data_IF_220907451767
#
_entry.id   IF_220907451767
#
_cell.length_a   1.000
_cell.length_b   1.000
_cell.length_c   1.000
_cell.angle_alpha   90.00
_cell.angle_beta   90.00
_cell.angle_gamma   90.00
#
_symmetry.space_group_name_H-M   'P 1'
#
loop_
_entity.id
_entity.type
_entity.pdbx_description
1 polymer ?
#
# COMPACT_ATOMS: atom_id res chain seq x y z
N UNK A 1 12.38 0.74 -5.53
CA UNK A 1 13.65 -0.44 -5.16
C UNK A 1 13.57 -0.84 -6.82
N UNK A 2 14.24 -1.80 -7.43
CA UNK A 2 14.34 -2.40 -8.52
C UNK A 2 15.43 -3.82 -9.15
N UNK A 3 15.62 -4.31 -10.41
CA UNK A 3 16.64 -5.22 -10.43
C UNK A 3 17.28 -4.92 -11.74
N UNK A 4 18.33 -5.19 -12.11
CA UNK A 4 19.16 -4.71 -12.92
C UNK A 4 18.40 -4.76 -14.06
N UNK A 5 17.52 -5.65 -14.90
CA UNK A 5 16.90 -5.85 -16.12
C UNK A 5 16.03 -5.18 -16.35
N UNK A 6 15.25 -4.06 -14.83
CA UNK A 6 14.21 -2.74 -15.25
C UNK A 6 14.92 -1.42 -15.02
N UNK A 7 16.09 -1.43 -15.07
CA UNK A 7 16.91 0.34 -14.95
C UNK A 7 16.47 0.35 -16.36
N UNK A 8 16.72 0.17 -17.46
CA UNK A 8 16.51 0.54 -18.79
C UNK A 8 15.09 0.83 -19.01
N UNK A 9 13.71 -0.29 -18.35
CA UNK A 9 12.41 -0.36 -18.86
C UNK A 9 11.37 0.38 -18.01
N UNK A 10 12.23 -0.05 -17.30
CA UNK A 10 11.23 0.60 -15.65
C UNK A 10 11.77 2.07 -15.34
N UNK A 11 12.71 2.05 -15.02
CA UNK A 11 13.52 3.28 -13.91
C UNK A 11 13.15 4.18 -14.92
N UNK A 12 13.55 4.76 -15.92
CA UNK A 12 13.84 5.47 -16.73
C UNK A 12 12.48 6.57 -16.61
N UNK A 13 11.45 5.70 -16.40
CA UNK A 13 10.39 6.22 -16.99
C UNK A 13 9.84 7.14 -15.44
N UNK A 14 10.34 6.36 -14.66
CA UNK A 14 10.24 7.25 -13.00
C UNK A 14 10.99 8.60 -12.87
N UNK A 15 12.15 8.50 -13.45
CA UNK A 15 12.91 9.69 -13.04
C UNK A 15 12.69 10.71 -14.25
N UNK A 16 11.71 10.40 -15.11
CA UNK A 16 11.12 11.33 -16.17
C UNK A 16 9.37 11.60 -16.18
N UNK A 17 9.07 11.21 -14.75
CA UNK A 17 7.99 11.62 -14.25
C UNK A 17 8.06 11.56 -12.69
N UNK A 18 7.13 11.27 -12.25
CA UNK A 18 7.50 11.23 -10.44
C UNK A 18 8.32 11.14 -9.56
N UNK A 19 9.53 10.70 -10.18
CA UNK A 19 10.87 10.72 -9.54
C UNK A 19 11.30 12.05 -9.71
N UNK A 20 11.03 12.78 -10.38
CA UNK A 20 11.52 14.00 -10.64
C UNK A 20 11.07 15.20 -9.62
N UNK A 21 10.01 14.65 -9.29
CA UNK A 21 9.45 15.72 -7.90
C UNK A 21 9.89 15.46 -6.66
N UNK A 22 10.81 13.91 -6.26
CA UNK A 22 11.12 14.21 -5.33
C UNK A 22 12.27 14.55 -4.56
N UNK A 23 12.12 14.95 -3.25
CA UNK A 23 13.47 15.72 -2.87
C UNK A 23 15.04 15.17 -2.90
N UNK A 24 15.14 13.67 -2.99
CA UNK A 24 15.63 12.72 -3.21
C UNK A 24 15.17 11.62 -3.47
N UNK A 25 15.95 11.27 -4.51
CA UNK A 25 15.35 9.86 -4.96
C UNK A 25 16.28 8.81 -5.24
N UNK A 26 16.59 7.91 -4.49
CA UNK A 26 17.51 6.86 -4.30
C UNK A 26 17.02 5.46 -5.34
N UNK A 27 17.78 4.92 -6.12
CA UNK A 27 17.44 3.72 -6.96
C UNK A 27 18.18 2.94 -6.08
N UNK A 28 17.98 1.88 -5.37
CA UNK A 28 18.47 0.66 -4.64
C UNK A 28 18.08 -0.68 -5.43
N UNK A 29 19.37 -0.89 -6.36
CA UNK A 29 19.63 -2.03 -7.23
C UNK A 29 20.74 -3.21 -6.66
N UNK A 30 20.87 -4.70 -7.50
CA UNK A 30 21.98 -5.35 -6.52
C UNK A 30 23.23 -4.96 -7.57
N UNK A 31 23.11 -3.99 -8.61
CA UNK A 31 24.41 -3.54 -9.73
C UNK A 31 24.38 -2.06 -9.33
N UNK A 32 25.37 -1.50 -9.27
CA UNK A 32 25.79 -0.03 -10.26
C UNK A 32 25.38 0.05 -11.51
N UNK A 33 24.52 1.60 -11.74
CA UNK A 33 24.36 1.64 -12.97
C UNK A 33 24.67 2.65 -13.02
N UNK A 34 25.95 3.74 -13.46
CA UNK A 34 25.63 5.16 -13.39
C UNK A 34 25.00 5.94 -14.57
N UNK A 35 24.38 5.01 -15.52
CA UNK A 35 22.98 6.38 -16.16
C UNK A 35 21.99 6.16 -15.59
N UNK A 36 21.45 5.48 -14.62
CA UNK A 36 20.25 5.51 -13.52
C UNK A 36 20.67 6.01 -12.54
N UNK A 37 22.06 6.00 -11.99
CA UNK A 37 22.16 6.55 -10.85
C UNK A 37 21.73 5.21 -10.12
N UNK A 38 22.15 4.03 -9.71
CA UNK A 38 21.71 3.36 -8.70
C UNK A 38 22.52 2.78 -7.80
N UNK A 39 22.31 2.48 -6.78
CA UNK A 39 23.42 2.06 -5.39
C UNK A 39 23.18 0.57 -5.50
N UNK A 40 24.42 0.14 -5.50
CA UNK A 40 24.42 -1.76 -5.38
C UNK A 40 24.28 -2.10 -3.69
N UNK A 41 23.23 -2.84 -3.23
CA UNK A 41 23.15 -3.17 -2.14
C UNK A 41 23.95 -4.54 -1.98
N UNK A 42 24.35 -5.44 -0.85
CA UNK A 42 25.06 -6.48 -0.91
C UNK A 42 24.22 -7.45 -0.69
N UNK A 43 23.28 -7.75 -1.56
CA UNK A 43 22.49 -8.82 -1.79
C UNK A 43 22.00 -9.79 -2.84
N UNK A 44 21.99 -10.84 -3.32
CA UNK A 44 21.58 -11.53 -4.18
C UNK A 44 20.24 -11.44 -5.04
N UNK A 45 19.76 -11.47 -6.71
CA UNK A 45 19.13 -10.98 -7.03
C UNK A 45 17.51 -11.92 -6.71
N UNK A 46 16.63 -11.64 -6.78
CA UNK A 46 15.56 -12.27 -6.89
C UNK A 46 14.13 -12.14 -6.22
N UNK A 47 12.85 -12.39 -6.76
CA UNK A 47 11.88 -12.34 -4.99
C UNK A 47 12.43 -12.34 -3.72
N UNK A 48 12.73 -13.73 -3.47
CA UNK A 48 13.09 -13.72 -2.36
C UNK A 48 13.92 -13.12 -1.58
N UNK A 49 14.76 -12.17 -2.17
CA UNK A 49 15.68 -11.68 -1.46
C UNK A 49 15.14 -10.34 -1.28
N UNK A 50 13.80 -9.68 -1.51
CA UNK A 50 13.16 -8.37 -1.67
C UNK A 50 13.37 -7.71 -0.38
N UNK A 51 12.94 -9.04 0.84
CA UNK A 51 13.18 -8.59 2.20
C UNK A 51 14.66 -7.95 2.40
N UNK A 52 15.85 -8.79 2.01
CA UNK A 52 17.08 -8.53 2.52
C UNK A 52 17.81 -7.18 1.45
N UNK A 53 16.77 -6.95 0.44
CA UNK A 53 17.20 -5.80 -0.36
C UNK A 53 16.22 -4.27 0.47
N UNK A 54 15.41 -4.74 1.05
CA UNK A 54 14.82 -3.90 1.39
C UNK A 54 15.77 -3.11 2.96
N UNK A 55 16.01 -4.23 3.72
CA UNK A 55 16.87 -4.38 4.59
C UNK A 55 18.11 -3.74 4.41
N UNK A 56 18.51 -3.53 3.78
CA UNK A 56 19.95 -3.23 2.97
C UNK A 56 19.80 -1.67 2.61
N UNK A 57 18.93 -1.47 1.81
CA UNK A 57 18.32 -0.54 1.38
C UNK A 57 17.93 1.13 2.83
N UNK A 58 17.25 -0.02 4.05
CA UNK A 58 16.90 1.18 5.08
C UNK A 58 18.51 1.52 5.85
N UNK A 59 18.83 0.31 6.17
CA UNK A 59 20.85 0.76 6.23
C UNK A 59 21.18 1.72 5.79
N UNK A 60 20.86 1.70 4.67
CA UNK A 60 21.95 2.48 3.54
C UNK A 60 21.66 4.04 3.98
N UNK A 61 20.01 4.27 4.07
CA UNK A 61 18.85 4.98 4.42
C UNK A 61 19.64 5.56 5.64
N UNK A 62 19.79 5.00 6.74
CA UNK A 62 19.75 5.43 8.35
C UNK A 62 21.39 5.49 8.31
N UNK A 63 22.65 5.23 7.77
CA UNK A 63 23.48 5.50 7.78
C UNK A 63 23.93 7.03 7.20
N UNK A 64 23.43 7.23 6.24
CA UNK A 64 23.58 8.17 4.84
C UNK A 64 22.74 9.38 4.98
N UNK A 65 21.53 9.30 5.23
CA UNK A 65 20.47 10.29 5.53
C UNK A 65 19.27 10.90 5.86
N UNK A 66 19.77 9.57 7.13
CA UNK A 66 18.63 9.60 8.43
C UNK A 66 18.10 11.59 8.91
N UNK A 67 19.39 11.93 8.70
CA UNK A 67 19.61 13.50 9.57
C UNK A 67 18.69 14.40 8.48
N UNK A 68 19.31 14.17 7.08
CA UNK A 68 18.66 14.99 6.13
C UNK A 68 17.38 15.02 5.92
N UNK A 69 16.43 13.95 6.06
CA UNK A 69 15.15 13.72 5.40
C UNK A 69 14.32 13.41 7.06
N UNK A 70 12.67 13.88 6.76
CA UNK A 70 11.38 13.98 7.75
C UNK A 70 11.36 12.46 7.65
N UNK A 71 10.93 12.32 6.05
CA UNK A 71 9.97 10.91 5.72
C UNK A 71 10.78 10.43 4.51
N UNK A 72 10.79 8.94 4.47
CA UNK A 72 11.34 7.96 3.89
C UNK A 72 10.48 7.41 3.09
N UNK A 73 10.07 7.45 1.63
CA UNK A 73 9.15 6.49 1.25
C UNK A 73 9.79 5.02 0.29
N UNK A 74 9.19 4.11 0.66
CA UNK A 74 9.79 2.79 0.08
C UNK A 74 8.98 2.61 -1.30
N UNK A 75 8.95 2.61 -2.90
CA UNK A 75 7.84 2.26 -3.86
C UNK A 75 8.73 1.13 -4.46
N UNK A 76 8.17 0.22 -5.38
CA UNK A 76 8.70 -0.57 -6.12
C UNK A 76 8.54 -0.03 -7.61
N UNK A 77 9.39 -0.42 -8.55
CA UNK A 77 9.33 0.29 -9.79
C UNK A 77 8.41 0.04 -11.09
N UNK A 78 7.28 -0.47 -10.13
CA UNK A 78 6.22 0.01 -11.28
C UNK A 78 5.02 0.41 -10.07
N UNK A 79 5.52 1.19 -9.21
CA UNK A 79 4.79 2.07 -8.65
C UNK A 79 4.36 3.73 -9.18
N UNK A 80 3.11 3.89 -9.40
CA UNK A 80 3.14 5.63 -9.68
C UNK A 80 2.90 6.43 -8.16
N UNK A 81 3.32 7.66 -8.36
CA UNK A 81 3.06 8.52 -6.88
C UNK A 81 2.92 9.94 -7.33
N UNK A 82 1.91 10.28 -6.01
CA UNK A 82 1.35 12.14 -6.53
C UNK A 82 2.40 12.57 -5.18
N UNK A 83 3.40 12.94 -5.03
CA UNK A 83 4.54 13.38 -4.64
C UNK A 83 4.26 14.56 -3.67
N UNK A 84 3.17 15.02 -4.27
CA UNK A 84 2.41 16.49 -3.87
C UNK A 84 1.60 16.04 -2.60
N UNK A 85 0.83 15.25 -2.67
CA UNK A 85 -0.50 14.18 -1.98
C UNK A 85 0.40 13.83 -0.96
N UNK A 86 1.48 13.27 -1.00
CA UNK A 86 2.50 12.43 0.14
C UNK A 86 2.65 13.87 0.65
N UNK A 87 3.32 14.40 0.34
CA UNK A 87 3.26 15.82 1.43
C UNK A 87 2.01 16.39 2.09
N UNK A 88 1.52 16.83 1.20
CA UNK A 88 0.05 17.19 2.06
C UNK A 88 -0.63 16.64 3.34
N UNK A 89 -0.32 14.93 2.81
CA UNK A 89 -0.95 13.97 4.11
C UNK A 89 -0.21 14.36 4.95
N UNK A 90 0.95 14.56 5.32
CA UNK A 90 1.96 13.80 6.40
C UNK A 90 2.57 15.08 7.00
N UNK A 91 2.42 16.14 5.84
CA UNK A 91 2.15 17.73 6.77
C UNK A 91 1.70 17.85 7.98
N UNK A 92 0.26 17.43 8.43
CA UNK A 92 0.31 17.44 10.13
C UNK A 92 1.17 16.68 11.06
N UNK A 93 1.90 16.14 10.85
CA UNK A 93 2.44 14.63 11.33
C UNK A 93 3.70 15.50 12.22
N UNK A 94 4.53 14.98 13.11
CA UNK A 94 5.68 15.01 13.81
C UNK A 94 6.80 13.80 13.17
N UNK A 95 7.69 13.85 12.36
CA UNK A 95 8.35 12.74 11.84
C UNK A 95 9.39 12.12 13.15
N UNK A 96 9.26 12.97 14.34
CA UNK A 96 9.75 12.03 15.57
C UNK A 96 8.98 10.97 16.06
N UNK A 97 7.49 10.98 15.53
CA UNK A 97 7.17 9.88 15.70
C UNK A 97 7.07 8.81 15.50
N UNK A 98 7.42 7.70 15.96
CA UNK A 98 7.81 6.53 15.83
C UNK A 98 5.88 6.15 14.79
N UNK A 99 6.44 6.35 13.83
CA UNK A 99 4.86 5.81 12.94
C UNK A 99 5.56 5.34 11.09
N UNK A 100 4.59 4.57 10.25
CA UNK A 100 4.37 4.84 9.06
C UNK A 100 3.25 4.40 8.73
N UNK A 101 3.17 4.58 7.30
CA UNK A 101 1.60 4.54 6.61
C UNK A 101 1.94 3.78 5.25
N UNK A 102 0.92 3.62 4.82
CA UNK A 102 0.78 2.41 3.37
C UNK A 102 -0.29 2.65 3.12
N UNK A 103 -0.73 1.48 2.40
CA UNK A 103 -1.71 0.51 1.91
C UNK A 103 -1.91 -0.39 3.16
N UNK A 104 -3.02 -0.71 4.09
CA UNK A 104 -2.69 -1.06 5.45
C UNK A 104 -3.74 -2.51 5.03
N UNK A 105 -2.89 -3.37 4.89
CA UNK A 105 -3.58 -4.97 5.33
C UNK A 105 -3.36 -5.58 6.93
N UNK A 106 -4.44 -6.38 6.58
CA UNK A 106 -4.27 -7.56 8.46
C UNK A 106 -3.68 -8.76 7.85
N UNK A 107 -2.82 -9.09 8.97
CA UNK A 107 -2.57 -10.98 8.88
C UNK A 107 -1.81 -10.89 10.43
N UNK A 108 -3.23 -10.73 11.42
CA UNK A 108 -3.56 -10.95 12.92
C UNK A 108 -2.52 -11.83 13.42
N UNK A 109 -2.70 -13.13 13.10
CA UNK A 109 -1.60 -14.19 13.35
C UNK A 109 -0.10 -13.94 13.62
N UNK A 110 0.47 -13.14 12.67
CA UNK A 110 1.44 -12.20 12.63
C UNK A 110 2.20 -10.69 12.70
N UNK A 111 1.29 -10.38 12.28
CA UNK A 111 1.28 -8.78 12.62
C UNK A 111 -0.20 -8.42 13.36
N UNK A 112 -0.06 -8.29 14.19
CA UNK A 112 -1.59 -7.71 15.25
C UNK A 112 -1.92 -5.98 14.46
N UNK A 113 -1.28 -5.48 14.68
CA UNK A 113 -1.23 -3.47 14.19
C UNK A 113 -1.75 -3.73 12.63
N UNK A 114 -1.55 -4.81 12.01
CA UNK A 114 -1.23 -4.59 10.46
C UNK A 114 -0.15 -3.97 9.81
N UNK A 115 -0.03 -4.55 8.89
CA UNK A 115 1.34 -3.81 7.81
C UNK A 115 0.71 -3.14 6.40
N UNK A 116 2.02 -3.04 5.76
CA UNK A 116 1.75 -2.35 4.43
C UNK A 116 2.09 -2.80 3.28
N UNK A 117 1.06 -2.92 2.03
CA UNK A 117 1.58 -3.54 1.13
C UNK A 117 2.85 -2.99 0.28
N UNK A 118 3.60 -3.56 -0.20
CA UNK A 118 5.29 -3.20 -0.41
C UNK A 118 5.03 -2.67 -1.85
N UNK A 119 4.12 -2.68 -2.82
CA UNK A 119 3.66 -2.71 -4.25
C UNK A 119 3.08 -1.22 -4.04
N UNK A 120 2.19 -0.87 -3.21
CA UNK A 120 1.06 0.33 -2.89
C UNK A 120 2.30 1.48 -2.49
N UNK A 121 3.81 0.93 -2.18
CA UNK A 121 4.48 1.67 -1.12
C UNK A 121 4.11 2.10 0.27
N UNK A 122 5.28 2.31 1.25
CA UNK A 122 5.07 2.63 2.28
C UNK A 122 5.93 4.11 2.55
N UNK A 123 5.50 4.67 3.35
CA UNK A 123 6.47 6.06 4.37
C UNK A 123 6.71 5.78 6.18
N UNK A 124 7.86 6.09 5.69
CA UNK A 124 7.74 5.67 7.10
C UNK A 124 8.77 6.98 7.87
N UNK A 125 8.38 7.63 9.21
CA UNK A 125 9.18 8.32 9.92
C UNK A 125 10.96 8.58 10.38
N UNK A 126 11.30 9.64 10.15
CA UNK A 126 12.76 9.75 10.71
C UNK A 126 13.15 8.87 12.03
N UNK A 127 11.85 8.78 12.64
CA UNK A 127 12.29 7.92 13.85
C UNK A 127 11.79 6.38 13.52
N UNK A 128 10.71 6.43 13.23
CA UNK A 128 10.59 4.65 12.31
C UNK A 128 11.68 3.99 12.28
N UNK A 129 12.08 4.78 10.69
CA UNK A 129 13.84 4.43 10.33
C UNK A 129 14.75 4.04 11.57
N UNK A 130 14.98 5.06 12.36
CA UNK A 130 16.02 4.95 13.69
C UNK A 130 15.65 3.73 14.40
N UNK A 131 14.22 3.22 15.03
CA UNK A 131 14.26 2.15 15.74
C UNK A 131 14.35 0.90 14.84
N UNK A 132 14.30 1.13 13.34
CA UNK A 132 13.89 -0.38 12.71
C UNK A 132 15.37 -0.79 12.41
N UNK A 133 16.51 0.48 12.20
CA UNK A 133 18.06 0.20 12.07
C UNK A 133 18.46 -0.14 13.47
N UNK A 134 18.74 0.61 14.20
CA UNK A 134 18.67 0.61 15.80
C UNK A 134 18.01 -0.55 17.06
N UNK A 135 16.78 -1.22 16.37
CA UNK A 135 16.78 -1.91 18.08
C UNK A 135 16.29 -3.25 16.66
N UNK A 136 15.45 -2.98 15.66
CA UNK A 136 14.53 -3.86 14.84
C UNK A 136 16.14 -5.02 14.14
N UNK A 137 16.56 -4.22 13.53
CA UNK A 137 17.35 -5.50 12.58
C UNK A 137 18.36 -6.38 13.39
N UNK A 138 18.70 -5.77 14.13
CA UNK A 138 19.49 -6.82 15.31
C UNK A 138 18.83 -7.94 16.20
N UNK A 139 17.27 -8.04 16.05
CA UNK A 139 16.39 -9.02 16.72
C UNK A 139 15.99 -9.96 15.67
N UNK A 140 16.90 -11.02 16.01
CA UNK A 140 16.52 -12.03 14.94
C UNK A 140 15.11 -13.05 15.25
N UNK A 141 14.92 -12.58 16.51
CA UNK A 141 13.56 -13.54 16.82
C UNK A 141 12.16 -12.93 15.98
N UNK A 142 11.96 -11.43 16.54
CA UNK A 142 10.89 -10.37 15.89
C UNK A 142 11.50 -9.73 14.22
N UNK A 143 12.42 -9.77 13.91
CA UNK A 143 12.75 -9.36 12.96
C UNK A 143 13.68 -9.98 12.09
N UNK A 144 13.62 -11.16 11.49
CA UNK A 144 14.52 -12.28 10.89
C UNK A 144 15.21 -11.28 9.39
N UNK A 145 16.07 -12.45 9.25
CA UNK A 145 17.08 -12.23 8.13
C UNK A 145 16.04 -13.16 6.99
N UNK A 146 15.18 -13.87 7.61
CA UNK A 146 15.06 -15.41 6.43
C UNK A 146 14.42 -15.16 5.55
N UNK A 147 14.68 -15.38 4.53
CA UNK A 147 13.88 -15.45 3.31
C UNK A 147 12.12 -15.53 3.59
N UNK A 148 11.30 -14.28 3.52
CA UNK A 148 10.08 -14.13 3.61
C UNK A 148 9.28 -13.07 3.02
N UNK A 149 7.78 -12.67 3.05
CA UNK A 149 7.75 -11.62 2.40
C UNK A 149 7.68 -10.47 2.58
N UNK A 150 8.32 -9.36 2.25
CA UNK A 150 8.83 -8.27 2.32
C UNK A 150 8.09 -7.51 3.20
N UNK A 151 6.89 -6.87 2.84
CA UNK A 151 5.57 -6.01 3.66
C UNK A 151 5.14 -6.73 4.91
N UNK A 152 4.71 -8.18 5.01
CA UNK A 152 5.10 -8.97 6.29
C UNK A 152 5.98 -8.84 7.12
N UNK A 153 6.92 -8.69 6.59
CA UNK A 153 8.72 -9.06 7.42
C UNK A 153 8.68 -7.30 8.17
N UNK A 154 8.58 -6.29 7.02
CA UNK A 154 8.27 -4.91 8.02
C UNK A 154 7.14 -4.65 8.66
N UNK A 155 6.37 -5.62 8.13
CA UNK A 155 5.15 -5.07 9.67
C UNK A 155 5.85 -5.74 11.31
N UNK A 156 6.03 -6.98 10.93
CA UNK A 156 6.68 -7.41 12.15
C UNK A 156 7.57 -7.01 13.02
N UNK A 157 8.66 -6.80 12.01
CA UNK A 157 9.55 -5.58 12.57
C UNK A 157 9.31 -4.17 13.42
N UNK A 158 8.19 -3.57 12.34
CA UNK A 158 7.83 -2.32 13.17
C UNK A 158 7.05 -2.81 14.35
N UNK A 159 6.41 -3.52 14.58
CA UNK A 159 5.48 -4.08 15.80
C UNK A 159 6.68 -4.36 16.66
N UNK A 160 7.44 -4.67 16.71
CA UNK A 160 8.32 -5.75 17.45
C UNK A 160 9.25 -4.64 18.51
N UNK A 161 9.22 -3.01 17.86
CA UNK A 161 9.91 -1.80 18.09
C UNK A 161 9.25 -0.99 18.63
N UNK A 162 7.75 -1.17 18.51
CA UNK A 162 6.85 -0.27 19.02
C UNK A 162 6.75 0.87 17.87
N UNK A 163 6.55 0.65 16.55
CA UNK A 163 6.57 1.88 15.27
C UNK A 163 4.95 1.52 15.40
N UNK A 164 3.91 2.36 14.81
CA UNK A 164 2.79 2.50 14.55
C UNK A 164 2.27 2.03 13.38
N UNK A 165 1.15 1.21 13.03
CA UNK A 165 0.77 1.40 11.60
C UNK A 165 -0.43 2.10 11.63
N UNK A 166 0.06 3.51 11.40
CA UNK A 166 -1.03 4.98 10.78
C UNK A 166 -2.19 4.37 10.14
N UNK A 167 -3.47 5.41 10.33
CA UNK A 167 -4.16 5.55 9.54
C UNK A 167 -3.95 6.48 8.39
N UNK A 168 -3.90 5.83 7.03
CA UNK A 168 -3.59 6.72 6.10
C UNK A 168 -4.86 6.88 5.27
N UNK A 169 -5.77 6.87 5.34
CA UNK A 169 -7.45 7.15 4.64
C UNK A 169 -7.77 8.44 5.02
N UNK A 170 -8.71 8.94 4.23
CA UNK A 170 -8.93 10.38 3.30
C UNK A 170 -10.51 10.72 5.38
N UNK A 171 -10.81 11.59 5.06
CA UNK A 171 -12.17 11.79 6.12
C UNK A 171 -13.25 11.34 5.50
N UNK A 172 -13.25 10.09 4.64
CA UNK A 172 -14.09 9.67 3.96
C UNK A 172 -14.38 8.22 4.15
N UNK A 173 -12.72 8.05 4.60
CA UNK A 173 -12.35 6.34 4.88
C UNK A 173 -11.87 5.90 3.58
N UNK A 174 -11.58 7.05 2.20
CA UNK A 174 -10.69 6.24 0.79
C UNK A 174 -9.62 6.54 1.06
N UNK A 175 -9.21 5.21 0.36
CA UNK A 175 -7.29 5.15 0.17
C UNK A 175 -6.56 5.72 -0.07
N UNK A 176 -5.42 6.01 0.11
CA UNK A 176 -4.66 7.03 -0.24
C UNK A 176 -3.73 6.36 -0.52
N UNK A 177 -3.22 5.32 -0.43
CA UNK A 177 -2.51 4.03 -1.27
C UNK A 177 -2.90 2.94 -1.48
N UNK A 178 -2.77 2.55 -2.29
CA UNK A 178 -3.96 1.74 -3.31
C UNK A 178 -2.75 0.55 -4.23
N UNK A 179 -3.26 -0.51 -3.91
CA UNK A 179 -2.15 -1.84 -4.48
C UNK A 179 -2.42 -2.14 -4.95
N UNK A 180 -3.31 -1.32 -6.02
CA UNK A 180 -3.70 -2.19 -7.84
C UNK A 180 -3.19 -0.73 -8.69
N UNK A 181 -3.68 -0.83 -9.66
CA UNK A 181 -3.65 0.41 -10.44
C UNK A 181 -5.11 1.01 -10.28
N UNK A 182 -4.81 2.14 -11.05
CA UNK A 182 -6.12 3.16 -10.84
C UNK A 182 -7.51 2.57 -12.04
N UNK A 183 -6.99 1.35 -13.09
CA UNK A 183 -8.63 1.12 -13.60
C UNK A 183 -8.83 0.30 -12.91
N UNK A 184 -8.30 -0.76 -11.89
CA UNK A 184 -8.84 -1.83 -10.93
C UNK A 184 -9.90 -1.17 -10.06
N UNK A 185 -9.01 -0.33 -9.24
CA UNK A 185 -9.99 0.65 -8.49
C UNK A 185 -11.26 1.18 -8.68
N UNK A 186 -11.27 1.85 -9.78
CA UNK A 186 -12.18 2.52 -10.27
C UNK A 186 -13.15 1.63 -11.24
N UNK A 187 -12.82 0.24 -11.52
CA UNK A 187 -13.90 -0.35 -12.63
C UNK A 187 -14.56 -1.76 -12.00
N UNK A 188 -13.68 -2.23 -11.16
CA UNK A 188 -14.06 -3.55 -10.40
C UNK A 188 -15.19 -3.57 -9.57
N UNK A 189 -15.58 -4.66 -8.99
CA UNK A 189 -16.63 -4.55 -7.71
C UNK A 189 -15.96 -5.67 -7.06
N UNK A 190 -16.80 -5.16 -5.53
CA UNK A 190 -16.74 -6.75 -4.72
C UNK A 190 -17.35 -8.09 -5.28
N UNK A 191 -18.46 -7.29 -5.76
CA UNK A 191 -19.77 -8.70 -6.44
C UNK A 191 -19.00 -9.38 -7.56
N UNK A 192 -17.88 -8.68 -8.18
CA UNK A 192 -17.52 -9.58 -9.24
C UNK A 192 -16.51 -10.77 -8.71
N UNK A 193 -15.35 -10.40 -8.08
CA UNK A 193 -14.91 -11.49 -7.17
C UNK A 193 -15.13 -11.37 -5.76
N UNK A 194 -15.89 -12.03 -4.91
CA UNK A 194 -16.02 -11.66 -3.47
C UNK A 194 -14.67 -12.53 -2.94
N UNK A 195 -13.98 -13.14 -3.53
CA UNK A 195 -12.67 -14.24 -2.68
C UNK A 195 -11.57 -13.23 -3.43
N UNK A 196 -11.70 -12.48 -3.99
CA UNK A 196 -10.64 -11.64 -4.15
C UNK A 196 -9.21 -11.57 -3.19
N UNK A 197 -8.16 -11.39 -3.19
CA UNK A 197 -7.04 -11.66 -2.02
C UNK A 197 -7.27 -10.38 -1.57
N UNK A 198 -7.39 -9.08 -2.15
CA UNK A 198 -7.29 -7.27 -1.80
C UNK A 198 -8.45 -8.00 -0.71
N UNK A 199 -10.02 -8.08 -0.92
CA UNK A 199 -10.91 -7.91 0.27
C UNK A 199 -10.76 -8.72 1.19
N UNK A 200 -10.05 -9.93 1.65
CA UNK A 200 -9.39 -10.72 2.34
C UNK A 200 -8.17 -9.92 3.51
N UNK A 201 -7.58 -9.76 2.56
CA UNK A 201 -6.10 -9.11 3.58
C UNK A 201 -6.25 -7.61 3.69
N UNK A 202 -7.31 -6.58 3.04
CA UNK A 202 -7.62 -5.30 2.95
C UNK A 202 -7.81 -4.99 4.96
N UNK A 203 -6.89 -4.10 5.52
CA UNK A 203 -7.34 -3.76 6.95
C UNK A 203 -8.76 -3.32 7.00
N UNK A 204 -8.91 -2.20 6.47
CA UNK A 204 -10.05 -1.40 6.17
C UNK A 204 -10.73 -1.99 5.12
N UNK A 205 -12.21 -0.94 4.96
CA UNK A 205 -13.11 -1.76 3.81
C UNK A 205 -12.46 -0.92 2.44
N UNK A 206 -12.60 -2.31 1.60
CA UNK A 206 -12.06 -1.47 0.22
C UNK A 206 -12.91 -1.19 -0.57
N UNK A 207 -13.03 0.50 -1.16
CA UNK A 207 -14.13 0.97 -1.79
C UNK A 207 -13.88 0.65 -3.32
N UNK A 208 -14.57 0.47 -4.28
CA UNK A 208 -14.61 0.66 -5.67
C UNK A 208 -15.46 1.78 -6.23
N UNK A 209 -15.08 1.64 -7.74
CA UNK A 209 -15.81 2.94 -8.28
C UNK A 209 -15.39 4.41 -8.13
N UNK A 210 -16.18 5.10 -8.43
CA UNK A 210 -15.91 6.37 -8.80
C UNK A 210 -15.86 7.09 -7.16
N UNK A 211 -16.04 6.28 -6.00
CA UNK A 211 -15.74 6.50 -4.90
C UNK A 211 -14.48 5.80 -3.97
N UNK A 212 -13.92 4.56 -5.02
CA UNK A 212 -12.90 4.42 -4.70
C UNK A 212 -11.76 4.62 -3.85
N UNK A 213 -11.66 5.96 -4.53
CA UNK A 213 -9.94 6.95 -4.01
C UNK A 213 -10.16 8.06 -3.60
N UNK A 214 -9.31 8.43 -2.53
CA UNK A 214 -9.06 9.59 -2.12
C UNK A 214 -9.02 10.78 -3.38
N UNK A 215 -9.84 11.77 -3.49
CA UNK A 215 -9.62 13.04 -4.35
C UNK A 215 -7.75 13.19 -4.07
N UNK A 216 -7.37 12.80 -2.54
CA UNK A 216 -5.81 13.25 -2.50
C UNK A 216 -5.18 11.94 -2.93
N UNK A 217 -5.46 10.87 -3.77
CA UNK A 217 -4.81 9.99 -3.97
C UNK A 217 -3.16 9.99 -4.06
N UNK A 218 -1.97 9.35 -3.00
CA UNK A 218 -0.58 9.14 -3.39
C UNK A 218 -0.38 7.89 -4.38
N UNK A 219 -0.65 6.83 -4.24
CA UNK A 219 0.09 6.32 -5.02
C UNK A 219 -1.02 5.00 -5.76
N UNK A 220 -0.11 4.31 -6.84
CA UNK A 220 -0.71 3.27 -7.02
C UNK A 220 0.33 2.24 -8.14
N UNK A 221 -0.04 0.83 -7.29
CA UNK A 221 0.64 0.25 -8.13
C UNK A 221 0.43 -0.73 -9.49
N UNK A 222 1.39 -1.19 -9.87
CA UNK A 222 1.17 -2.22 -11.20
C UNK A 222 1.08 -1.15 -12.24
N UNK A 223 1.33 0.13 -12.16
CA UNK A 223 1.60 1.39 -13.18
C UNK A 223 2.81 0.97 -14.44
N UNK A 224 2.27 0.51 -15.26
CA UNK A 224 3.55 0.44 -16.61
C UNK A 224 4.63 1.61 -16.94
N UNK A 225 5.72 1.72 -17.66
CA UNK A 225 6.23 2.67 -17.62
C UNK A 225 5.25 3.84 -18.36
N UNK A 226 5.10 3.29 -19.87
CA UNK A 226 4.14 4.25 -20.50
C UNK A 226 3.09 4.83 -19.68
N UNK A 227 2.51 4.15 -18.97
CA UNK A 227 1.08 4.19 -17.90
C UNK A 227 1.52 5.42 -17.21
N UNK A 228 2.94 5.62 -16.52
CA UNK A 228 3.47 6.79 -16.00
C UNK A 228 3.42 7.99 -16.30
N UNK A 229 3.91 7.98 -17.89
CA UNK A 229 3.71 9.23 -18.88
C UNK A 229 2.45 9.71 -18.74
N UNK A 230 1.50 8.71 -19.22
CA UNK A 230 -0.30 9.22 -19.43
C UNK A 230 -0.63 9.92 -18.30
N UNK A 231 -0.29 9.24 -16.75
CA UNK A 231 -0.77 9.70 -15.60
C UNK A 231 -0.19 11.33 -15.19
N UNK A 232 1.33 11.52 -15.16
CA UNK A 232 2.10 12.58 -15.82
C UNK A 232 1.26 13.55 -16.65
N UNK A 233 1.38 13.74 -17.33
CA UNK A 233 0.08 14.44 -18.47
C UNK A 233 -1.19 14.62 -18.17
N UNK A 234 -1.68 13.65 -17.71
CA UNK A 234 -3.66 13.65 -16.93
C UNK A 234 -3.53 14.57 -15.51
N UNK A 235 -2.44 14.28 -14.81
CA UNK A 235 -2.60 15.17 -13.71
C UNK A 235 -2.29 16.54 -13.32
N UNK A 236 -0.69 16.88 -14.13
CA UNK A 236 -0.17 17.87 -14.18
C UNK A 236 -0.10 18.86 -15.66
N UNK A 237 -0.67 18.14 -16.85
CA UNK A 237 -0.36 18.83 -17.82
C UNK A 237 -1.75 19.16 -18.45
N UNK A 238 -3.17 18.33 -18.35
CA UNK A 238 -3.81 18.34 -19.10
C UNK A 238 -5.42 19.21 -18.17
N UNK A 239 -5.93 20.43 -18.51
CA UNK A 239 -6.62 21.23 -17.87
C UNK A 239 -8.34 21.76 -18.84
N UNK A 240 -9.29 20.71 -18.16
CA UNK A 240 -10.88 21.57 -18.87
C UNK A 240 -10.47 22.83 -18.21
N UNK A 241 -10.93 23.78 -19.48
CA UNK A 241 -11.28 24.32 -20.00
C UNK A 241 -12.67 24.93 -18.42
N UNK A 242 -12.50 25.96 -17.81
CA UNK A 242 -13.47 26.80 -16.76
C UNK A 242 -13.02 26.14 -15.39
N UNK A 243 -12.59 24.91 -15.14
CA UNK A 243 -12.23 24.33 -14.23
C UNK A 243 -11.16 25.14 -13.25
N UNK A 244 -11.78 25.11 -11.85
CA UNK A 244 -10.75 25.97 -10.76
C UNK A 244 -10.97 24.75 -9.49
N UNK A 245 -10.07 23.62 -9.80
CA UNK A 245 -9.48 22.97 -8.48
C UNK A 245 -9.54 23.58 -7.17
N UNK A 246 -10.27 23.47 -6.14
CA UNK A 246 -9.45 24.11 -5.04
C UNK A 246 -9.03 22.87 -3.96
N UNK A 247 -7.91 23.25 -3.59
CA UNK A 247 -7.16 22.15 -2.74
C UNK A 247 -7.64 22.70 -1.51
N UNK A 248 -7.79 22.16 -0.74
CA UNK A 248 -8.41 21.87 1.00
C UNK A 248 -7.17 23.07 1.49
N UNK A 249 -7.30 23.59 2.69
CA UNK A 249 -6.25 23.95 3.51
C UNK A 249 -4.93 22.99 4.29
N UNK A 250 -4.14 23.45 4.35
CA UNK A 250 -2.86 22.46 5.69
C UNK A 250 -3.50 22.59 6.26
N UNK A 251 -3.36 21.06 6.80
CA UNK A 251 -3.99 20.77 7.87
C UNK A 251 -3.36 21.32 9.85
N UNK A 252 -3.51 21.29 11.05
CA UNK A 252 -2.88 21.52 11.96
C UNK A 252 -1.88 20.46 12.38
N UNK A 253 -0.58 21.01 12.78
CA UNK A 253 -0.12 19.86 13.74
C UNK A 253 -0.82 18.90 14.22
N UNK A 254 -0.83 17.78 14.60
CA UNK A 254 -1.60 16.84 15.09
C UNK A 254 -0.97 16.69 16.56
N UNK A 255 -1.89 16.77 17.42
CA UNK A 255 -1.17 16.07 18.70
C UNK A 255 -1.06 14.87 19.08
N UNK A 256 -0.18 14.05 19.64
CA UNK A 256 0.27 13.02 20.04
C UNK A 256 -0.82 12.04 19.64
N UNK A 257 -1.69 12.29 20.63
CA UNK A 257 -3.21 11.34 20.42
C UNK A 257 -3.71 10.91 19.25
N UNK A 258 -3.85 12.42 18.44
CA UNK A 258 -4.58 12.58 17.28
C UNK A 258 -3.99 11.82 16.20
N UNK A 259 -2.71 11.69 16.27
CA UNK A 259 -1.45 11.02 14.98
C UNK A 259 -1.48 9.25 15.01
N UNK A 260 -1.51 8.90 16.75
CA UNK A 260 -1.82 7.47 16.98
C UNK A 260 -2.56 6.94 17.01
N UNK A 261 -3.50 8.02 16.80
CA UNK A 261 -4.80 7.26 16.63
C UNK A 261 -5.29 6.32 15.93
N UNK A 262 -5.51 4.90 15.24
CA UNK A 262 -5.65 4.17 14.63
C UNK A 262 -7.16 3.39 14.76
N UNK A 263 -7.68 3.58 13.73
CA UNK A 263 -9.45 2.84 13.31
C UNK A 263 -9.29 1.21 13.93
N UNK A 264 -9.58 0.41 14.03
CA UNK A 264 -9.64 -0.99 13.77
C UNK A 264 -10.40 -1.76 12.92
N UNK A 265 -9.90 -2.49 12.89
CA UNK A 265 -10.20 -3.42 11.30
C UNK A 265 -11.87 -3.45 11.21
N UNK A 266 -12.56 -3.67 9.76
CA UNK A 266 -13.53 -3.71 9.29
C UNK A 266 -13.80 -5.19 9.93
N UNK A 267 -15.36 -5.68 10.04
CA UNK A 267 -15.30 -7.19 9.87
C UNK A 267 -15.55 -7.73 8.03
N UNK A 268 -14.84 -8.75 8.31
CA UNK A 268 -14.80 -9.79 7.29
C UNK A 268 -16.40 -10.17 6.99
N UNK A 269 -16.98 -10.29 5.51
CA UNK A 269 -18.02 -10.95 5.94
C UNK A 269 -17.82 -12.06 5.16
N UNK A 270 -17.60 -12.89 5.84
CA UNK A 270 -16.90 -13.92 5.75
C UNK A 270 -18.10 -15.38 5.81
N UNK A 271 -19.30 -15.06 5.77
CA UNK A 271 -20.97 -15.98 5.11
C UNK A 271 -20.65 -16.13 4.28
N UNK A 272 -19.83 -17.46 3.50
CA UNK A 272 -20.85 -18.28 2.84
C UNK A 272 -22.41 -18.52 3.58
N UNK A 273 -23.35 -18.47 2.66
CA UNK A 273 -24.49 -18.63 2.52
C UNK A 273 -24.41 -20.46 2.62
N UNK A 274 -24.44 -21.43 3.82
CA UNK A 274 -24.50 -22.60 4.10
C UNK A 274 -26.05 -23.29 2.78
N UNK A 275 -25.33 -23.84 1.52
CA UNK A 275 -25.60 -24.51 1.36
C UNK A 275 -26.30 -25.98 1.97
N UNK A 276 -27.51 -25.60 2.51
CA UNK A 276 -27.86 -26.74 3.33
C UNK A 276 -28.85 -27.79 1.95
N UNK A 277 -28.26 -28.56 1.97
CA UNK A 277 -29.37 -29.33 0.74
C UNK A 277 -30.83 -29.54 1.87
N UNK A 278 -31.56 -28.77 0.72
CA UNK A 278 -33.04 -28.91 1.35
C UNK A 278 -33.53 -30.03 0.44
N UNK A 279 -33.42 -31.18 1.45
CA UNK A 279 -34.04 -32.79 0.92
C UNK A 279 -35.39 -32.27 1.30
N UNK A 280 -36.06 -32.48 -0.46
CA UNK A 280 -37.52 -32.32 -0.16
C UNK A 280 -37.96 -33.44 0.05
N UNK A 281 -38.75 -33.76 0.91
CA UNK A 281 -39.67 -34.70 1.47
C UNK A 281 -41.05 -34.73 0.78
N UNK A 282 -40.74 -35.59 -0.42
CA UNK A 282 -42.14 -35.99 -1.69
C UNK A 282 -43.15 -36.46 -0.73
N UNK A 283 -43.83 -35.68 -0.31
CA UNK A 283 -45.45 -36.46 -0.14
C UNK A 283 -46.45 -36.67 -0.75
N UNK A 284 -46.32 -37.65 -1.02
CA UNK A 284 -47.50 -38.64 -1.97
C UNK A 284 -48.60 -38.37 -1.51
N UNK A 285 -49.54 -37.66 -2.17
CA UNK A 285 -51.11 -37.42 -2.04
C UNK A 285 -51.96 -38.21 -2.96
N UNK A 286 -52.35 -38.99 -1.88
CA UNK A 286 -53.38 -40.66 -2.49
C UNK A 286 -54.90 -40.04 -3.77
N UNK A 287 -54.84 -40.95 -4.61
CA UNK A 287 -56.19 -40.35 -5.06
C UNK A 287 -57.62 -40.59 -4.55
N UNK A 288 -58.66 -39.67 -4.86
CA UNK A 288 -59.86 -40.13 -4.57
C UNK A 288 -60.33 -39.36 -5.69
N UNK A 289 -61.23 -40.59 -6.58
CA UNK A 289 -62.05 -40.33 -7.56
C UNK A 289 -63.56 -39.73 -7.21
N UNK A 290 -64.40 -39.16 -7.86
CA UNK A 290 -66.05 -39.38 -8.49
C UNK A 290 -66.31 -37.63 -9.06
N UNK A 291 -66.41 -37.59 -10.30
CA UNK A 291 -67.06 -37.57 -10.97
C UNK A 291 -68.70 -36.83 -10.95
N UNK A 292 -68.50 -35.95 -12.34
CA UNK A 292 -69.51 -35.80 -13.26
C UNK A 292 -70.14 -34.13 -13.56
N UNK A 293 -69.60 -34.35 -14.81
CA UNK A 293 -70.19 -33.10 -15.35
C UNK A 293 -72.05 -32.93 -14.91
N UNK A 294 -73.06 -32.20 -16.11
CA UNK A 294 -72.55 -30.89 -16.48
C UNK A 294 -72.28 -29.89 -15.90
#
# INVERSE_FOLDING_TARGET
MTTPDNHQEKVVHIKATWGARCNKLLIMSSVVDPTIGSIALPVEEGRKSLWNKTREAFRYIYEHHLEEYDWFFKADDDTYVVVENLRYFLYPYSPQLPIYFGSKFRYPEYVKQGYFSGGAGYVLSREAVRRFYEQALGDEQHCSAAYDTEDLEMGKCMESVNVTAGDSRDSLGRKRFLPMEPVFHLTSSITEDPDFWYNQYSFYEPFYGTNCCSDLAISFHYVQGKHMHMMDYLIYDLHVWGTIHRYPPLGKPKTLEEAMSVAGPYPISTLRPNTESSSLSIVTTEEASSSMNP
#
